data_IF_843503727674
#
_entry.id   IF_843503727674
#
_cell.length_a   1.000
_cell.length_b   1.000
_cell.length_c   1.000
_cell.angle_alpha   90.00
_cell.angle_beta   90.00
_cell.angle_gamma   90.00
#
_symmetry.space_group_name_H-M   'P 1'
#
loop_
_entity.id
_entity.type
_entity.pdbx_description
1 polymer ?
#
# COMPACT_ATOMS: atom_id res chain seq x y z
N UNK A 1 -24.39 8.86 36.60
CA UNK A 1 -24.13 7.35 35.57
C UNK A 1 -23.77 8.17 34.25
N UNK A 2 -22.67 7.86 34.07
CA UNK A 2 -21.63 8.13 32.99
C UNK A 2 -22.24 7.63 31.75
N UNK A 3 -22.28 7.83 30.61
CA UNK A 3 -22.91 7.36 28.94
C UNK A 3 -22.22 6.34 28.14
N UNK A 4 -22.88 5.35 27.78
CA UNK A 4 -22.65 4.44 27.14
C UNK A 4 -22.83 5.05 25.62
N UNK A 5 -22.71 5.81 25.00
CA UNK A 5 -22.96 6.12 23.85
C UNK A 5 -21.73 5.08 22.87
N UNK A 6 -22.54 4.02 22.27
CA UNK A 6 -21.91 3.23 21.59
C UNK A 6 -22.12 3.44 19.96
N UNK A 7 -20.95 4.25 19.88
CA UNK A 7 -20.26 4.87 18.54
C UNK A 7 -20.17 3.57 18.16
N UNK A 8 -20.76 2.93 17.14
CA UNK A 8 -19.78 2.21 16.22
C UNK A 8 -18.85 2.83 15.68
N UNK A 9 -17.62 3.08 16.52
CA UNK A 9 -16.54 3.50 15.77
C UNK A 9 -15.79 2.85 15.55
N UNK A 10 -15.82 2.44 14.46
CA UNK A 10 -15.15 1.53 13.31
C UNK A 10 -13.47 2.34 13.85
N UNK A 11 -12.97 1.79 14.51
CA UNK A 11 -11.40 2.43 14.88
C UNK A 11 -10.70 1.72 14.03
N UNK A 12 -10.72 2.94 12.46
CA UNK A 12 -10.06 2.07 11.24
C UNK A 12 -8.95 3.23 11.30
N UNK A 13 -8.45 3.03 12.55
CA UNK A 13 -7.01 3.35 12.94
C UNK A 13 -5.96 2.09 12.43
N UNK A 14 -5.86 2.64 10.72
CA UNK A 14 -4.80 1.28 9.72
C UNK A 14 -3.33 1.48 10.74
N UNK A 15 -3.58 0.70 11.26
CA UNK A 15 -2.32 0.15 12.27
C UNK A 15 -0.86 0.57 11.50
N UNK A 16 0.14 1.68 12.01
CA UNK A 16 1.20 1.80 11.16
C UNK A 16 1.81 0.56 10.56
N UNK A 17 1.85 -0.75 11.36
CA UNK A 17 3.08 -1.96 10.85
C UNK A 17 1.91 -2.66 9.75
N UNK A 18 0.82 -2.17 9.34
CA UNK A 18 0.07 -2.85 8.68
C UNK A 18 0.05 -1.76 7.35
N UNK A 19 0.09 -0.52 7.66
CA UNK A 19 0.52 0.37 6.49
C UNK A 19 1.58 0.96 5.91
N UNK A 20 2.59 -0.02 6.88
CA UNK A 20 4.22 0.43 6.35
C UNK A 20 4.55 -1.32 5.59
N UNK A 21 3.43 -2.34 5.70
CA UNK A 21 3.64 -3.45 4.89
C UNK A 21 2.67 -3.38 3.97
N UNK A 22 1.53 -2.33 3.97
CA UNK A 22 1.34 -2.75 2.68
C UNK A 22 1.70 -1.61 1.76
N UNK A 23 2.59 -0.53 2.11
CA UNK A 23 3.26 0.42 1.07
C UNK A 23 5.02 -0.45 0.90
N UNK A 24 5.49 -1.23 1.38
CA UNK A 24 6.54 -2.03 0.89
C UNK A 24 5.72 -3.37 -0.63
N UNK A 25 5.07 -3.71 0.05
CA UNK A 25 4.41 -4.75 -1.27
C UNK A 25 3.75 -3.54 -3.07
N UNK A 26 3.35 -2.40 -2.50
CA UNK A 26 3.09 -1.92 -2.95
C UNK A 26 4.31 -0.85 -3.69
N UNK A 27 5.44 -0.90 -3.54
CA UNK A 27 7.03 -0.34 -3.79
C UNK A 27 7.55 -1.46 -4.14
N UNK A 28 7.77 -2.66 -4.16
CA UNK A 28 8.22 -3.79 -5.05
C UNK A 28 7.62 -4.19 -6.04
N UNK A 29 6.11 -3.90 -5.80
CA UNK A 29 5.68 -4.15 -7.36
C UNK A 29 6.34 -2.62 -8.40
N UNK A 30 5.92 -1.77 -7.78
CA UNK A 30 6.08 -0.15 -8.67
C UNK A 30 7.26 -0.80 -9.20
N UNK A 31 8.59 -0.89 -8.03
CA UNK A 31 10.24 -1.73 -8.66
C UNK A 31 10.32 -2.21 -9.52
N UNK A 32 9.19 -4.03 -9.87
CA UNK A 32 9.34 -4.82 -10.87
C UNK A 32 8.43 -4.20 -11.91
N UNK A 33 7.62 -3.67 -12.18
CA UNK A 33 6.99 -3.27 -13.05
C UNK A 33 7.84 -2.18 -13.96
N UNK A 34 8.52 -1.10 -13.07
CA UNK A 34 9.54 0.09 -13.50
C UNK A 34 10.54 -1.07 -14.72
N UNK A 35 11.46 -1.76 -14.34
CA UNK A 35 12.16 -2.47 -14.63
C UNK A 35 11.87 -3.21 -15.97
N UNK A 36 11.06 -4.19 -15.72
CA UNK A 36 10.20 -4.77 -16.91
C UNK A 36 9.62 -3.64 -17.53
N UNK A 37 9.23 -2.66 -17.54
CA UNK A 37 8.80 -1.59 -18.32
C UNK A 37 10.19 -1.25 -19.22
N UNK A 38 11.12 -0.48 -18.13
CA UNK A 38 12.47 0.34 -18.67
C UNK A 38 13.29 -1.39 -19.60
N UNK A 39 13.39 -2.74 -19.23
CA UNK A 39 13.63 -3.58 -20.20
C UNK A 39 12.75 -3.75 -21.32
N UNK A 40 11.54 -3.65 -21.78
CA UNK A 40 10.97 -3.85 -23.09
C UNK A 40 10.46 -2.67 -23.56
N UNK A 41 11.11 -1.17 -23.35
CA UNK A 41 11.60 -0.39 -23.87
C UNK A 41 13.05 -0.62 -24.73
N UNK A 42 13.98 -1.09 -23.57
CA UNK A 42 14.90 -1.05 -24.15
C UNK A 42 14.99 -2.09 -25.27
N UNK A 43 14.30 -3.36 -25.41
CA UNK A 43 14.32 -4.47 -26.14
C UNK A 43 13.39 -4.00 -27.79
N UNK A 44 12.47 -3.03 -27.11
CA UNK A 44 11.72 -2.21 -28.64
C UNK A 44 12.56 -1.25 -29.23
N UNK A 45 12.99 -0.80 -28.62
CA UNK A 45 13.99 0.82 -28.91
C UNK A 45 14.93 0.91 -29.75
N UNK A 46 16.20 -0.58 -29.25
CA UNK A 46 17.61 -0.64 -29.61
C UNK A 46 17.46 -2.13 -30.85
#
# INVERSE_FOLDING_TARGET
>A
MRTNSTATEVENTISYGYALKMFLGWAILYMGTLIGFIELIRRNVI
#
